data_IF_506640435026
#
_entry.id   IF_506640435026
#
_cell.length_a   1.000
_cell.length_b   1.000
_cell.length_c   1.000
_cell.angle_alpha   90.00
_cell.angle_beta   90.00
_cell.angle_gamma   90.00
#
_symmetry.space_group_name_H-M   'P 1'
#
loop_
_entity.id
_entity.type
_entity.pdbx_description
1 polymer ?
#
# COMPACT_ATOMS: atom_id res chain seq x y z
N UNK A 1 20.83 -18.04 -26.32
CA UNK A 1 19.97 -17.44 -25.17
C UNK A 1 18.73 -17.11 -25.66
N UNK A 2 17.56 -17.74 -25.82
CA UNK A 2 16.44 -16.93 -26.30
C UNK A 2 15.45 -16.59 -24.89
N UNK A 3 14.86 -16.14 -24.38
CA UNK A 3 14.42 -15.74 -23.68
C UNK A 3 12.79 -15.12 -24.22
N UNK A 4 12.05 -15.99 -24.08
CA UNK A 4 10.65 -15.99 -24.50
C UNK A 4 9.76 -15.01 -23.93
N UNK A 5 9.96 -13.91 -24.58
CA UNK A 5 9.23 -13.02 -24.21
C UNK A 5 7.54 -13.52 -24.03
N UNK A 6 7.05 -13.97 -23.01
CA UNK A 6 5.53 -13.91 -22.54
C UNK A 6 4.23 -13.02 -23.02
N UNK A 7 4.31 -12.50 -23.82
CA UNK A 7 2.84 -11.40 -24.17
C UNK A 7 1.73 -11.96 -23.35
N UNK A 8 1.83 -11.51 -22.49
CA UNK A 8 0.49 -11.42 -21.28
C UNK A 8 -0.80 -10.91 -22.16
N UNK A 9 -1.53 -11.31 -23.01
CA UNK A 9 -2.86 -10.44 -23.54
C UNK A 9 -4.04 -10.44 -22.44
N UNK A 10 -4.16 -9.52 -21.84
CA UNK A 10 -5.71 -8.94 -21.66
C UNK A 10 -6.46 -9.27 -20.54
N UNK A 11 -6.79 -8.61 -19.88
CA UNK A 11 -7.56 -8.41 -18.69
C UNK A 11 -7.17 -8.81 -16.83
N UNK A 12 -6.29 -8.95 -16.49
CA UNK A 12 -5.06 -9.24 -15.40
C UNK A 12 -6.10 -8.24 -14.65
N UNK A 13 -7.29 -8.51 -13.80
CA UNK A 13 -8.17 -7.85 -12.53
C UNK A 13 -7.11 -7.50 -11.74
N UNK A 14 -6.55 -5.93 -12.05
CA UNK A 14 -5.94 -5.59 -11.04
C UNK A 14 -6.35 -5.33 -9.63
N UNK A 15 -6.02 -5.80 -8.79
CA UNK A 15 -6.80 -5.52 -7.17
C UNK A 15 -6.07 -4.13 -6.70
N UNK A 16 -7.06 -3.16 -7.07
CA UNK A 16 -6.78 -1.47 -6.19
C UNK A 16 -7.57 -1.64 -5.17
N UNK A 17 -6.69 -1.57 -3.98
CA UNK A 17 -6.76 -1.16 -2.85
C UNK A 17 -7.49 -0.25 -2.12
N UNK A 18 -8.64 -0.31 -1.70
CA UNK A 18 -9.69 0.94 -1.10
C UNK A 18 -9.16 1.32 -0.12
N UNK A 19 -8.43 2.88 0.10
CA UNK A 19 -8.46 3.29 1.70
C UNK A 19 -9.75 3.13 2.33
N UNK A 20 -11.09 3.19 2.17
CA UNK A 20 -11.99 2.88 2.86
C UNK A 20 -12.15 1.53 4.02
N UNK A 21 -11.64 0.83 2.99
CA UNK A 21 -11.50 -0.72 3.66
C UNK A 21 -10.54 -0.56 4.74
N UNK A 22 -9.29 0.38 4.72
CA UNK A 22 -8.21 -0.07 5.59
C UNK A 22 -8.95 0.79 6.66
N UNK A 23 -9.42 2.17 6.66
CA UNK A 23 -9.68 2.45 7.42
C UNK A 23 -11.15 1.77 8.40
N UNK A 24 -11.89 1.53 7.86
CA UNK A 24 -12.76 0.36 8.81
C UNK A 24 -12.17 -0.46 9.36
N UNK A 25 -11.41 -1.58 8.66
CA UNK A 25 -10.39 -2.47 8.84
C UNK A 25 -9.63 -2.07 10.78
N UNK A 26 -9.53 -1.32 10.21
CA UNK A 26 -8.44 -0.27 11.33
C UNK A 26 -9.62 0.45 12.20
N UNK A 27 -10.63 0.46 12.35
CA UNK A 27 -11.50 0.79 13.11
C UNK A 27 -12.07 -0.20 14.48
N UNK A 28 -11.97 -1.09 13.28
CA UNK A 28 -12.59 -3.13 14.40
C UNK A 28 -11.62 -3.40 14.93
N UNK A 29 -10.38 -3.05 14.38
CA UNK A 29 -9.00 -3.21 15.64
C UNK A 29 -9.14 -2.03 16.63
N UNK A 30 -9.56 -0.99 17.13
CA UNK A 30 -9.41 -0.27 17.98
C UNK A 30 -8.20 1.26 17.72
N UNK A 31 -8.33 0.43 15.95
CA UNK A 31 -7.05 1.93 15.52
C UNK A 31 -8.00 3.19 15.01
N UNK A 32 -7.35 4.10 15.32
CA UNK A 32 -7.87 5.76 14.46
C UNK A 32 -6.54 6.12 14.39
N UNK A 33 -6.84 6.59 12.94
CA UNK A 33 -5.75 7.36 12.26
C UNK A 33 -5.65 8.45 12.84
N UNK A 34 -4.52 9.13 13.24
CA UNK A 34 -4.14 10.63 13.34
C UNK A 34 -3.87 11.36 12.27
N UNK A 35 -4.77 12.83 11.85
CA UNK A 35 -5.03 13.34 11.16
C UNK A 35 -3.56 14.16 11.70
N UNK A 36 -2.41 13.64 10.90
CA UNK A 36 -1.32 14.56 11.45
C UNK A 36 -0.78 15.39 9.83
N UNK A 37 -0.67 16.83 10.24
CA UNK A 37 -0.47 17.48 9.38
C UNK A 37 0.58 17.24 8.23
N UNK A 38 1.53 16.44 8.73
CA UNK A 38 3.10 16.26 8.51
C UNK A 38 2.71 14.42 7.70
N UNK A 39 2.75 15.08 6.11
CA UNK A 39 3.52 14.01 4.79
C UNK A 39 4.76 13.67 5.08
N UNK A 40 5.13 13.17 6.23
CA UNK A 40 6.00 12.46 6.15
C UNK A 40 5.89 11.15 4.99
N UNK A 41 7.12 11.41 4.43
CA UNK A 41 7.38 9.97 3.67
C UNK A 41 7.31 8.72 4.41
N UNK A 42 6.68 7.79 3.25
CA UNK A 42 7.47 5.83 4.04
C UNK A 42 8.70 5.67 4.34
N UNK A 43 9.96 6.66 3.32
CA UNK A 43 10.83 6.72 3.58
C UNK A 43 11.74 7.51 4.89
N UNK A 44 11.39 8.19 5.51
CA UNK A 44 11.69 9.00 6.42
C UNK A 44 11.05 8.27 7.72
N UNK A 45 10.13 7.84 7.38
CA UNK A 45 9.22 6.80 8.84
C UNK A 45 10.02 5.47 9.01
N UNK A 46 10.43 4.94 7.66
CA UNK A 46 11.56 4.01 7.75
C UNK A 46 12.60 4.35 8.20
N UNK A 47 13.44 5.46 8.06
CA UNK A 47 14.51 5.77 8.35
C UNK A 47 14.83 6.38 10.27
N UNK A 48 13.31 6.58 10.45
CA UNK A 48 13.17 6.82 12.09
C UNK A 48 13.14 5.80 12.93
N UNK A 49 12.60 5.00 12.40
CA UNK A 49 11.67 3.55 13.28
C UNK A 49 12.70 2.53 12.60
N UNK A 50 13.63 2.12 11.92
CA UNK A 50 14.23 1.17 11.70
C UNK A 50 14.98 0.83 12.69
N UNK A 51 15.47 0.21 13.80
CA UNK A 51 15.92 -0.07 14.68
C UNK A 51 17.28 -1.30 13.88
#
# INVERSE_FOLDING_TARGET
MAVTSVKKTENVRTFIPKMSNFEISSKYEGLSFKKEDLSKSIADLKAKYAR
#
